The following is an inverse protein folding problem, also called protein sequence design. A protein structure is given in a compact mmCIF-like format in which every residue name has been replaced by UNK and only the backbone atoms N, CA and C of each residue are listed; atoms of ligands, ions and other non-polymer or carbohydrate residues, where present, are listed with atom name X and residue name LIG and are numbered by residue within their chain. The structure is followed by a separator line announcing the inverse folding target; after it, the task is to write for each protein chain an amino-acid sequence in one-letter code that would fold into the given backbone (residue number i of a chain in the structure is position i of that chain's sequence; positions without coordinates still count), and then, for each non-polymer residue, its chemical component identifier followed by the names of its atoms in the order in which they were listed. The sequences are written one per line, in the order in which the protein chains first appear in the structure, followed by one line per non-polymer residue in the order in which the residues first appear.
data_IF_447432702857
#
_entry.id   IF_447432702857
#
_cell.length_a   1.000
_cell.length_b   1.000
_cell.length_c   1.000
_cell.angle_alpha   90.00
_cell.angle_beta   90.00
_cell.angle_gamma   90.00
#
_symmetry.space_group_name_H-M   'P 1'
#
loop_
_entity.id
_entity.type
_entity.pdbx_description
1 polymer ?
#
# COMPACT_ATOMS: atom_id res chain seq x y z
N UNK A 1 -59.15 7.36 -44.32
CA UNK A 1 -58.85 7.16 -42.68
C UNK A 1 -57.14 7.15 -43.14
N UNK A 2 -56.09 8.15 -42.20
CA UNK A 2 -55.12 7.40 -42.47
C UNK A 2 -54.32 7.42 -40.68
N UNK A 3 -54.14 5.87 -40.59
CA UNK A 3 -53.61 5.65 -39.15
C UNK A 3 -51.90 6.50 -39.19
N UNK A 4 -51.44 7.45 -38.17
CA UNK A 4 -50.22 7.54 -38.06
C UNK A 4 -49.86 6.71 -36.74
N UNK A 5 -48.99 5.83 -37.08
CA UNK A 5 -48.12 5.03 -36.20
C UNK A 5 -46.99 6.09 -35.37
N UNK A 6 -46.94 5.82 -34.03
CA UNK A 6 -46.32 6.88 -33.17
C UNK A 6 -45.20 5.39 -32.88
N UNK A 7 -44.05 5.73 -33.33
CA UNK A 7 -42.51 5.06 -33.03
C UNK A 7 -42.35 6.14 -31.87
N UNK A 8 -42.41 4.91 -30.39
CA UNK A 8 -42.23 5.32 -29.45
C UNK A 8 -40.41 4.87 -29.35
N UNK A 9 -39.46 5.73 -29.50
CA UNK A 9 -38.29 5.84 -28.87
C UNK A 9 -37.97 5.41 -27.59
N UNK A 10 -37.59 4.17 -27.06
CA UNK A 10 -37.40 4.06 -25.60
C UNK A 10 -35.36 4.85 -25.61
N UNK A 11 -35.26 5.20 -25.06
CA UNK A 11 -33.68 6.05 -24.60
C UNK A 11 -33.55 5.29 -23.44
N UNK A 12 -32.36 4.44 -23.78
CA UNK A 12 -31.98 3.53 -22.98
C UNK A 12 -31.09 5.10 -22.08
N UNK A 13 -30.98 5.25 -21.12
CA UNK A 13 -30.31 6.05 -20.40
C UNK A 13 -28.99 5.11 -19.65
N UNK A 14 -28.00 4.77 -20.16
CA UNK A 14 -27.08 4.33 -19.27
C UNK A 14 -26.84 5.37 -18.47
N UNK A 15 -26.80 4.66 -17.37
CA UNK A 15 -26.46 5.42 -16.17
C UNK A 15 -24.74 5.45 -15.98
N UNK A 16 -23.85 6.18 -15.81
CA UNK A 16 -22.55 5.59 -15.55
C UNK A 16 -22.10 4.79 -14.28
N UNK A 17 -22.09 3.35 -14.51
CA UNK A 17 -21.32 2.85 -12.98
C UNK A 17 -20.79 3.30 -12.26
N UNK A 18 -21.10 4.05 -11.17
CA UNK A 18 -20.27 4.89 -10.38
C UNK A 18 -18.90 3.69 -9.89
N UNK A 19 -17.81 3.77 -10.32
CA UNK A 19 -17.01 3.25 -9.56
C UNK A 19 -16.52 2.96 -8.02
N UNK A 20 -16.58 1.80 -7.91
CA UNK A 20 -16.38 1.82 -6.73
C UNK A 20 -14.91 2.67 -5.72
N UNK A 21 -15.04 2.91 -4.39
CA UNK A 21 -14.05 3.75 -4.01
C UNK A 21 -12.72 2.87 -4.18
N UNK A 22 -12.45 1.48 -4.16
CA UNK A 22 -11.41 1.10 -4.76
C UNK A 22 -10.53 0.77 -6.04
N UNK A 23 -12.20 1.28 -6.41
CA UNK A 23 -12.07 1.02 -8.09
C UNK A 23 -11.07 2.82 -8.26
N UNK A 24 -11.55 3.69 -8.15
CA UNK A 24 -11.05 4.77 -7.96
C UNK A 24 -9.92 4.85 -7.40
N UNK A 25 -9.38 4.29 -6.43
CA UNK A 25 -7.54 3.94 -5.52
C UNK A 25 -7.02 3.13 -6.93
N UNK A 26 -7.66 2.36 -7.03
CA UNK A 26 -6.68 1.73 -8.27
C UNK A 26 -6.21 2.37 -9.67
N UNK A 27 -7.10 3.03 -10.19
CA UNK A 27 -6.80 3.60 -11.34
C UNK A 27 -6.14 5.17 -11.43
N UNK A 28 -6.15 5.61 -9.52
CA UNK A 28 -4.75 6.63 -8.96
C UNK A 28 -3.53 5.49 -8.95
N UNK A 29 -3.41 4.81 -8.86
CA UNK A 29 -2.67 3.98 -9.11
C UNK A 29 -2.00 3.47 -10.16
N UNK A 30 -2.68 3.03 -11.42
CA UNK A 30 -2.20 3.03 -12.27
C UNK A 30 -2.23 4.75 -13.18
N UNK A 31 -1.95 5.63 -12.56
CA UNK A 31 -2.09 7.12 -13.12
C UNK A 31 -0.54 7.05 -13.05
N UNK A 32 0.04 6.65 -11.87
CA UNK A 32 1.94 7.14 -11.66
C UNK A 32 1.63 8.20 -10.85
N UNK A 33 3.11 8.63 -9.79
CA UNK A 33 3.24 9.44 -9.08
C UNK A 33 2.75 9.27 -7.37
N UNK A 34 1.85 8.33 -6.99
CA UNK A 34 1.38 7.79 -5.93
C UNK A 34 3.06 6.84 -5.15
N UNK A 35 2.28 7.37 -3.51
CA UNK A 35 3.47 6.42 -2.59
C UNK A 35 2.62 5.88 -2.41
N UNK A 36 2.85 4.19 -2.12
CA UNK A 36 1.81 3.51 -0.68
C UNK A 36 2.47 3.43 -0.13
N UNK A 37 2.10 3.30 0.75
CA UNK A 37 3.00 3.09 2.38
C UNK A 37 2.58 1.83 2.93
N UNK A 38 2.85 0.93 2.90
CA UNK A 38 1.91 -0.32 3.70
C UNK A 38 2.86 -0.55 4.72
N UNK A 39 1.65 -1.11 6.00
CA UNK A 39 2.39 -2.20 6.93
C UNK A 39 2.68 -3.35 7.02
N UNK A 40 3.47 -4.07 7.03
CA UNK A 40 3.82 -5.34 7.31
C UNK A 40 2.35 -6.78 7.00
N UNK A 41 2.22 -7.47 6.61
CA UNK A 41 1.55 -8.31 5.88
C UNK A 41 1.32 -9.03 7.44
N UNK A 42 0.57 -9.85 7.88
CA UNK A 42 0.24 -10.71 9.07
C UNK A 42 1.59 -11.63 9.62
N UNK A 43 1.50 -11.48 10.37
CA UNK A 43 2.64 -12.15 11.26
C UNK A 43 2.33 -13.22 12.01
N UNK A 44 3.17 -14.13 12.59
CA UNK A 44 2.67 -15.34 13.48
C UNK A 44 2.23 -14.41 14.89
N UNK A 45 1.22 -15.30 15.58
CA UNK A 45 0.73 -14.23 17.02
C UNK A 45 1.23 -15.04 18.04
N UNK A 46 1.21 -13.89 19.01
CA UNK A 46 2.08 -14.12 20.16
C UNK A 46 3.69 -15.06 20.40
N UNK A 47 4.59 -14.42 19.29
CA UNK A 47 5.93 -14.93 19.14
C UNK A 47 6.39 -13.60 19.56
N UNK A 48 7.66 -13.94 20.30
CA UNK A 48 8.80 -12.42 20.42
C UNK A 48 9.10 -12.25 19.75
N UNK A 49 9.08 -10.68 19.81
CA UNK A 49 10.21 -9.56 18.38
C UNK A 49 11.25 -9.28 19.06
N UNK A 50 12.52 -9.79 18.37
CA UNK A 50 13.88 -9.32 18.88
C UNK A 50 14.53 -9.01 17.49
N UNK A 51 14.95 -7.81 17.59
CA UNK A 51 16.25 -7.71 16.48
C UNK A 51 17.95 -7.78 17.18
N UNK A 52 18.07 -8.89 17.18
CA UNK A 52 19.09 -9.87 17.25
C UNK A 52 20.13 -10.21 16.35
N UNK A 53 21.35 -10.94 16.95
CA UNK A 53 22.61 -11.15 16.09
C UNK A 53 21.89 -12.98 15.95
N UNK A 54 20.74 -13.26 15.66
CA UNK A 54 20.17 -14.63 14.97
C UNK A 54 19.56 -13.89 13.95
N UNK A 55 19.31 -13.07 13.85
CA UNK A 55 18.65 -12.69 12.36
C UNK A 55 17.47 -13.04 12.01
N UNK A 56 17.02 -13.28 10.98
CA UNK A 56 15.17 -13.71 10.80
C UNK A 56 14.61 -14.40 11.62
N UNK A 57 15.68 -15.85 11.99
CA UNK A 57 15.08 -16.52 13.24
C UNK A 57 15.00 -16.35 14.18
N UNK A 58 15.12 -15.00 15.26
CA UNK A 58 15.12 -14.25 16.65
C UNK A 58 13.81 -13.31 16.34
N UNK A 59 13.39 -13.04 14.91
CA UNK A 59 12.18 -12.29 14.75
C UNK A 59 10.70 -12.92 14.67
N UNK A 60 9.83 -11.98 14.92
CA UNK A 60 8.31 -12.19 14.63
C UNK A 60 8.08 -12.44 13.38
N UNK A 61 8.57 -13.04 12.09
CA UNK A 61 7.89 -13.29 10.79
C UNK A 61 6.89 -13.46 10.56
N UNK A 62 6.49 -13.45 9.01
CA UNK A 62 4.63 -13.37 8.86
C UNK A 62 4.56 -14.86 8.83
N UNK A 63 2.99 -15.00 8.83
CA UNK A 63 2.50 -16.05 8.84
C UNK A 63 2.22 -16.71 7.73
N UNK A 64 1.96 -17.95 7.11
CA UNK A 64 1.56 -18.37 5.90
C UNK A 64 0.62 -17.70 5.64
N UNK A 65 -0.61 -17.37 6.28
CA UNK A 65 -1.90 -16.06 5.52
C UNK A 65 -0.94 -15.51 5.42
N UNK A 66 -0.13 -14.10 5.89
CA UNK A 66 0.30 -12.93 5.13
C UNK A 66 1.42 -13.29 4.23
N UNK A 67 1.98 -14.33 3.91
CA UNK A 67 2.56 -14.57 2.85
C UNK A 67 1.62 -14.34 1.59
N UNK A 68 0.45 -15.05 2.02
CA UNK A 68 -0.29 -15.15 0.95
C UNK A 68 -1.10 -14.16 0.28
N UNK A 69 -1.35 -13.09 1.28
CA UNK A 69 -2.04 -12.03 1.39
C UNK A 69 -0.89 -11.07 0.66
N UNK A 70 0.59 -11.10 1.11
CA UNK A 70 1.26 -10.77 0.12
C UNK A 70 1.39 -10.77 -1.41
N UNK A 71 1.58 -12.21 -1.55
CA UNK A 71 1.66 -12.54 -2.92
C UNK A 71 0.31 -12.22 -3.42
N UNK A 72 -0.63 -12.17 -3.21
CA UNK A 72 -2.44 -11.37 -3.66
C UNK A 72 -2.08 -10.28 -3.99
N UNK A 73 -1.10 -9.18 -3.40
CA UNK A 73 -1.31 -7.66 -3.29
C UNK A 73 -0.76 -7.64 -4.52
N UNK A 74 0.74 -8.24 -4.74
CA UNK A 74 1.65 -7.88 -5.76
C UNK A 74 0.87 -8.24 -7.09
N UNK A 75 0.18 -9.88 -7.00
CA UNK A 75 -0.93 -10.08 -7.68
C UNK A 75 -1.65 -9.27 -8.90
N UNK A 76 -2.41 -8.28 -7.68
CA UNK A 76 -3.46 -7.56 -8.01
C UNK A 76 -3.00 -6.57 -8.85
N UNK A 77 -1.83 -5.53 -8.77
CA UNK A 77 -0.94 -4.98 -8.91
C UNK A 77 -1.10 -5.13 -10.12
N UNK A 78 0.23 -6.23 -10.61
CA UNK A 78 0.36 -6.98 -12.13
C UNK A 78 -1.25 -6.94 -13.09
N UNK A 79 -2.18 -7.53 -12.68
CA UNK A 79 -3.13 -7.89 -13.15
C UNK A 79 -3.61 -6.04 -13.57
N UNK A 80 -3.75 -5.28 -12.61
CA UNK A 80 -3.64 -3.86 -13.22
C UNK A 80 -2.97 -2.63 -14.02
N UNK A 81 -1.82 -3.64 -14.30
CA UNK A 81 -1.14 -2.72 -14.98
C UNK A 81 0.09 -1.81 -14.46
N UNK A 82 -0.08 -2.09 -13.02
CA UNK A 82 0.40 -0.81 -11.92
C UNK A 82 1.83 -0.58 -12.41
N UNK A 83 2.67 -0.01 -12.43
CA UNK A 83 3.98 0.25 -12.84
C UNK A 83 4.61 1.00 -11.20
N UNK A 84 5.05 -0.23 -10.87
CA UNK A 84 6.11 -0.02 -9.56
C UNK A 84 7.53 0.28 -9.89
N UNK A 85 7.83 1.58 -9.54
CA UNK A 85 9.19 1.67 -10.01
C UNK A 85 10.44 1.61 -8.88
N UNK A 86 10.41 2.00 -7.28
CA UNK A 86 11.34 1.54 -6.63
C UNK A 86 10.06 0.95 -5.29
N UNK A 87 10.64 -0.02 -4.93
CA UNK A 87 9.99 -0.79 -3.41
C UNK A 87 11.35 -0.57 -2.21
N UNK A 88 10.89 0.05 -1.17
CA UNK A 88 11.92 0.49 -0.35
C UNK A 88 10.95 -0.56 1.43
N UNK A 89 11.99 -1.27 1.97
CA UNK A 89 11.79 -1.48 3.39
C UNK A 89 12.22 -1.57 4.16
N UNK A 90 11.59 -1.37 5.64
CA UNK A 90 12.54 -1.49 6.75
C UNK A 90 13.24 -3.20 6.63
N UNK A 91 14.54 -2.97 7.48
CA UNK A 91 15.39 -3.93 7.36
C UNK A 91 14.32 -5.37 8.58
N UNK A 92 13.55 -5.57 9.10
CA UNK A 92 12.68 -6.09 9.96
C UNK A 92 11.97 -7.43 8.43
N UNK A 93 12.74 -8.50 8.84
CA UNK A 93 12.02 -9.36 8.19
C UNK A 93 11.30 -9.76 7.53
N UNK A 94 9.95 -9.44 8.42
CA UNK A 94 8.91 -9.89 8.05
C UNK A 94 8.03 -8.17 6.54
N UNK A 95 9.26 -6.91 7.32
CA UNK A 95 8.90 -6.29 5.77
C UNK A 95 9.23 -6.31 4.66
N UNK A 96 10.39 -6.69 4.85
CA UNK A 96 11.44 -7.51 3.48
C UNK A 96 10.86 -8.60 3.08
N UNK A 97 10.23 -9.56 3.62
CA UNK A 97 9.50 -10.63 2.98
C UNK A 97 8.15 -9.98 2.25
N UNK A 98 7.31 -9.49 3.02
CA UNK A 98 6.17 -8.90 2.40
C UNK A 98 6.54 -8.15 1.17
N UNK A 99 7.67 -7.24 1.31
CA UNK A 99 8.29 -6.25 -0.13
C UNK A 99 8.35 -7.38 -0.71
N UNK A 100 9.13 -8.46 -0.88
CA UNK A 100 9.82 -9.20 -1.82
C UNK A 100 8.80 -10.35 -2.57
N UNK A 101 7.74 -10.79 -1.70
CA UNK A 101 6.60 -11.51 -2.14
C UNK A 101 5.65 -10.69 -2.98
N UNK A 102 5.34 -9.31 -2.26
CA UNK A 102 4.62 -8.96 -3.48
C UNK A 102 5.04 -8.34 -4.75
N UNK A 103 6.23 -7.80 -4.53
CA UNK A 103 6.65 -6.60 -5.81
C UNK A 103 8.06 -6.85 -5.94
N UNK A 104 8.86 -8.09 -5.84
CA UNK A 104 10.04 -8.56 -5.99
C UNK A 104 11.52 -7.87 -5.17
N UNK A 105 12.43 -7.58 -5.92
CA UNK A 105 13.71 -6.52 -5.58
C UNK A 105 12.98 -5.45 -4.68
N UNK A 106 13.62 -5.47 -3.64
CA UNK A 106 13.95 -4.33 -2.39
C UNK A 106 15.01 -3.81 -2.36
N UNK A 107 14.85 -2.86 -2.18
CA UNK A 107 16.19 -1.97 -0.90
C UNK A 107 15.61 -1.44 0.18
N UNK A 108 16.41 -2.02 1.13
CA UNK A 108 16.41 -1.99 2.77
C UNK A 108 16.70 -0.04 2.79
N UNK A 109 15.52 0.42 3.42
CA UNK A 109 16.20 1.64 3.77
C UNK A 109 15.03 1.85 5.81
N UNK A 110 16.63 2.01 6.55
CA UNK A 110 16.92 2.38 7.72
C UNK A 110 15.78 3.28 8.16
N UNK A 111 15.55 4.61 7.67
CA UNK A 111 13.82 5.36 7.70
C UNK A 111 12.95 4.73 8.12
N UNK A 112 12.74 3.41 7.46
CA UNK A 112 11.19 2.15 7.22
C UNK A 112 11.33 1.79 8.83
N UNK A 113 12.53 1.58 9.88
CA UNK A 113 12.52 0.31 10.95
C UNK A 113 11.40 1.14 11.76
N UNK A 114 11.19 0.35 12.26
CA UNK A 114 10.45 0.32 13.39
C UNK A 114 11.23 1.56 14.85
N UNK A 115 10.22 2.23 14.90
CA UNK A 115 11.13 3.29 16.40
C UNK A 115 10.12 2.88 17.66
N UNK A 116 9.54 1.57 17.50
CA UNK A 116 8.74 1.51 18.29
C UNK A 116 9.30 1.08 20.11
N UNK A 117 10.72 0.67 19.94
CA UNK A 117 11.36 0.42 21.51
C UNK A 117 12.02 1.40 21.57
N UNK A 118 12.76 2.76 20.57
CA UNK A 118 13.34 3.65 20.45
C UNK A 118 12.66 5.02 19.81
N UNK A 119 11.76 6.09 20.50
CA UNK A 119 11.07 6.66 20.03
C UNK A 119 12.13 7.54 19.79
N UNK A 120 13.27 7.54 20.36
CA UNK A 120 13.82 9.08 19.56
C UNK A 120 14.33 9.56 18.51
N UNK A 121 14.05 8.07 17.84
CA UNK A 121 14.22 8.01 16.05
C UNK A 121 13.37 8.49 15.31
N UNK A 122 11.86 8.76 16.41
CA UNK A 122 10.66 8.83 14.90
C UNK A 122 10.62 10.23 14.39
N UNK A 123 10.86 11.40 14.51
CA UNK A 123 10.90 12.81 14.43
C UNK A 123 12.06 12.88 13.21
N UNK A 124 13.10 11.95 13.34
CA UNK A 124 14.37 12.08 12.05
C UNK A 124 14.11 11.25 11.05
N UNK A 125 13.19 9.93 11.43
CA UNK A 125 12.78 9.14 10.29
C UNK A 125 11.10 9.34 9.60
N UNK A 126 10.68 10.20 10.35
CA UNK A 126 9.41 10.51 9.74
C UNK A 126 9.19 11.55 8.91
N UNK A 127 10.70 12.19 9.13
CA UNK A 127 11.07 13.77 8.17
C UNK A 127 11.79 13.07 6.79
N UNK A 128 12.53 12.01 7.14
CA UNK A 128 13.39 11.38 5.95
C UNK A 128 12.21 11.21 5.17
N UNK A 129 10.83 10.20 5.44
CA UNK A 129 9.98 9.76 4.62
C UNK A 129 9.11 10.90 4.08
N UNK A 130 8.85 11.47 4.70
CA UNK A 130 8.08 12.66 4.05
C UNK A 130 8.63 13.77 3.21
N UNK A 131 9.95 13.31 3.42
CA UNK A 131 10.83 14.23 2.18
C UNK A 131 10.72 13.82 0.59
N UNK A 132 10.99 12.40 1.30
CA UNK A 132 11.00 11.10 0.21
C UNK A 132 9.69 11.15 -0.81
N UNK A 133 8.69 11.50 -0.43
CA UNK A 133 7.39 11.50 -0.37
C UNK A 133 6.96 12.62 -1.24
N UNK A 134 7.45 14.00 -0.77
CA UNK A 134 7.09 15.04 -1.21
C UNK A 134 8.33 14.89 -2.54
N UNK A 135 9.12 14.49 -2.54
CA UNK A 135 10.06 14.44 -4.30
C UNK A 135 9.38 13.64 -4.86
N UNK A 136 9.05 12.54 -4.81
CA UNK A 136 8.23 11.44 -5.54
C UNK A 136 7.73 11.77 -7.00
N UNK A 137 8.08 11.51 -7.99
CA UNK A 137 7.74 11.73 -9.59
C UNK A 137 7.83 10.35 -10.03
N UNK A 138 6.47 10.03 -11.27
CA UNK A 138 7.04 8.61 -12.00
C UNK A 138 6.21 7.92 -11.22
N UNK A 139 6.57 6.61 -11.61
CA UNK A 139 5.61 5.37 -11.27
C UNK A 139 5.16 5.58 -10.33
N UNK A 140 4.65 4.35 -9.44
CA UNK A 140 4.23 3.78 -7.44
C UNK A 140 5.78 3.43 -7.11
N UNK A 141 5.60 4.47 -6.15
CA UNK A 141 6.65 3.86 -5.08
C UNK A 141 6.03 3.45 -4.14
N UNK A 142 6.99 2.12 -3.55
CA UNK A 142 6.52 1.04 -2.29
C UNK A 142 7.02 1.35 -1.32
N UNK A 143 6.53 1.41 0.22
CA UNK A 143 7.32 1.70 0.98
C UNK A 143 6.52 0.90 2.03
N UNK A 144 7.86 -0.35 2.29
CA UNK A 144 6.72 -1.55 3.50
C UNK A 144 7.30 -1.18 4.82
N UNK A 145 6.58 -0.61 6.09
CA UNK A 145 7.29 -0.32 7.41
C UNK A 145 6.02 -0.86 8.04
N UNK A 146 5.89 -0.54 9.50
CA UNK A 146 5.22 -0.80 10.63
C UNK A 146 4.05 0.41 10.68
N UNK A 147 3.10 0.04 11.66
CA UNK A 147 2.24 0.79 12.11
C UNK A 147 2.70 2.14 12.96
N UNK A 148 3.91 1.69 13.60
CA UNK A 148 4.19 3.07 14.48
C UNK A 148 4.62 4.21 13.38
N UNK A 149 5.27 3.64 12.32
CA UNK A 149 5.88 4.70 11.26
C UNK A 149 4.56 5.15 10.37
N UNK A 150 3.56 4.04 10.06
CA UNK A 150 2.30 5.18 9.64
C UNK A 150 1.60 6.09 10.52
N UNK A 151 1.98 5.45 11.48
CA UNK A 151 0.41 6.83 12.52
C UNK A 151 1.62 7.77 12.80
N UNK A 152 2.59 7.90 12.47
CA UNK A 152 3.71 9.09 13.11
C UNK A 152 3.41 9.98 11.85
N UNK A 153 3.51 9.31 10.49
CA UNK A 153 3.42 10.36 9.39
C UNK A 153 2.10 10.48 9.08
N UNK A 154 0.97 9.94 8.87
CA UNK A 154 -0.67 9.85 8.81
C UNK A 154 -1.78 10.50 9.48
N UNK A 155 -1.12 9.96 10.78
CA UNK A 155 -2.24 10.30 11.87
C UNK A 155 -2.88 8.64 11.87
N UNK A 156 -2.90 8.01 10.81
CA UNK A 156 -3.90 6.79 10.79
C UNK A 156 -2.87 5.32 11.64
N UNK A 157 -3.91 4.51 11.73
CA UNK A 157 -3.58 3.51 11.94
C UNK A 157 -3.95 2.08 11.23
N UNK A 158 -3.43 1.70 10.37
CA UNK A 158 -3.24 0.51 9.61
C UNK A 158 -3.37 -0.47 10.02
N UNK A 159 -4.42 -1.89 9.51
CA UNK A 159 -4.55 -3.05 9.85
C UNK A 159 -2.85 -3.46 9.23
N UNK A 160 -3.04 -5.00 9.23
CA UNK A 160 -1.55 -5.33 8.81
C UNK A 160 -1.62 -6.04 7.85
N UNK A 161 -0.45 -5.23 6.88
CA UNK A 161 -0.96 -5.70 5.45
C UNK A 161 -1.49 -4.29 4.55
N UNK A 162 -2.42 -3.62 5.35
CA UNK A 162 -3.34 -2.57 4.84
C UNK A 162 -1.94 -1.53 3.63
N UNK A 163 -2.60 -1.04 3.11
CA UNK A 163 -1.96 -0.07 2.19
C UNK A 163 -2.78 1.52 2.37
N UNK A 164 -2.22 2.48 2.28
CA UNK A 164 -2.54 3.50 2.11
C UNK A 164 -1.85 4.28 1.21
N UNK A 165 -2.48 5.29 0.33
CA UNK A 165 -2.07 5.70 -0.66
C UNK A 165 -1.83 7.23 -0.88
N UNK A 166 -0.97 7.85 -1.28
CA UNK A 166 -0.42 9.38 -0.64
C UNK A 166 -0.26 9.50 -1.79
N UNK A 167 -0.47 11.20 -2.24
CA UNK A 167 -0.46 11.12 -3.15
C UNK A 167 0.26 12.96 -2.87
N UNK A 168 1.56 13.33 -3.35
CA UNK A 168 2.00 14.29 -3.19
C UNK A 168 0.98 15.58 -3.62
N UNK A 169 1.75 16.38 -2.82
CA UNK A 169 1.19 17.22 -3.35
C UNK A 169 1.48 19.24 -2.08
N UNK A 170 2.32 19.78 -3.18
CA UNK A 170 3.08 21.03 -2.87
C UNK A 170 4.34 20.52 -2.02
N UNK A 171 4.45 20.92 -0.85
CA UNK A 171 5.36 20.52 0.14
C UNK A 171 5.08 19.87 1.01
N UNK A 172 3.91 18.85 0.45
CA UNK A 172 3.20 17.49 1.68
C UNK A 172 2.70 16.62 1.03
N UNK A 173 1.69 15.88 1.04
CA UNK A 173 1.16 15.00 0.67
C UNK A 173 0.22 14.76 1.39
N UNK A 174 -0.89 14.01 0.64
CA UNK A 174 -2.72 13.77 1.02
C UNK A 174 -2.62 11.97 0.97
N UNK A 175 -3.63 11.98 2.37
CA UNK A 175 -3.81 10.73 2.01
C UNK A 175 -5.07 10.36 0.89
N UNK A 176 -4.75 9.33 0.20
CA UNK A 176 -6.14 9.50 -1.44
C UNK A 176 -6.60 8.32 -0.74
N UNK A 177 -6.31 7.43 0.02
CA UNK A 177 -7.52 6.32 0.20
C UNK A 177 -6.53 5.17 0.90
N UNK A 178 -7.35 4.01 1.06
CA UNK A 178 -6.77 2.99 1.50
C UNK A 178 -6.89 1.52 1.33
N UNK A 179 -6.79 0.72 1.15
CA UNK A 179 -6.92 -0.78 0.97
C UNK A 179 -6.38 -1.83 1.75
N UNK A 180 -7.44 -2.31 2.31
CA UNK A 180 -7.10 -3.80 2.95
C UNK A 180 -7.03 -5.15 2.49
N UNK A 181 -5.74 -5.96 3.04
CA UNK A 181 -5.58 -6.85 2.16
C UNK A 181 -6.83 -7.92 1.81
N UNK A 182 -8.44 -7.78 2.50
CA UNK A 182 -9.24 -8.44 2.02
C UNK A 182 -9.87 -8.27 1.03
N UNK A 183 -9.63 -6.08 0.30
CA UNK A 183 -10.19 -6.32 -0.41
C UNK A 183 -9.58 -5.79 -1.72
N UNK A 184 -7.99 -6.46 -1.80
CA UNK A 184 -7.32 -6.49 -2.38
C UNK A 184 -7.54 -8.58 -3.91
N UNK A 185 -8.19 -8.19 -4.68
CA UNK A 185 -8.21 -9.23 -5.61
C UNK A 185 -7.48 -9.30 -6.85
N UNK A 186 -7.19 -10.18 -7.64
CA UNK A 186 -6.84 -10.02 -8.90
C UNK A 186 -7.18 -11.16 -10.18
N UNK A 187 -8.60 -9.81 -9.95
CA UNK A 187 -9.73 -9.81 -10.41
C UNK A 187 -9.50 -8.94 -11.91
#
# INVERSE_FOLDING_TARGET
MRLAGFILALALLFAPASASADEAIWALLKSGGQVVIMRHAATVPNVPDTLGAGGCSSQRNLSEAGREAARRIGAAFRARGITVEDVRASVWCRCMDTARLAFGPVTNWPALDSFFRDRSREAAQTREVRELIRRHSGGTLVLVTHQVNITALTGLFPDEGEMLILTPRGDDFVVAGRLKPSEVSAN
#
